data_IF_205367113335
#
_entry.id   IF_205367113335
#
_cell.length_a   1.000
_cell.length_b   1.000
_cell.length_c   1.000
_cell.angle_alpha   90.00
_cell.angle_beta   90.00
_cell.angle_gamma   90.00
#
_symmetry.space_group_name_H-M   'P 1'
#
loop_
_entity.id
_entity.type
_entity.pdbx_description
1 polymer ?
#
# COMPACT_ATOMS: atom_id res chain seq x y z
N UNK A 1 5.55 15.31 -14.16
CA UNK A 1 6.35 14.11 -13.35
C UNK A 1 6.46 13.10 -14.13
N UNK A 2 5.55 12.81 -14.58
CA UNK A 2 5.29 11.34 -15.23
C UNK A 2 6.93 11.32 -16.63
N UNK A 3 6.71 12.58 -17.05
CA UNK A 3 7.84 12.67 -18.07
C UNK A 3 9.62 12.71 -17.74
N UNK A 4 10.01 12.97 -16.95
CA UNK A 4 11.05 11.66 -16.18
C UNK A 4 10.79 11.01 -15.24
N UNK A 5 10.23 9.91 -14.92
CA UNK A 5 10.01 8.65 -14.63
C UNK A 5 10.31 7.69 -15.88
N UNK A 6 9.66 8.40 -16.89
CA UNK A 6 9.62 7.85 -18.19
C UNK A 6 11.06 7.41 -18.94
N UNK A 7 11.38 8.62 -18.78
CA UNK A 7 13.06 8.69 -19.03
C UNK A 7 14.01 8.32 -18.51
N UNK A 8 13.97 8.18 -17.16
CA UNK A 8 14.49 7.43 -15.70
C UNK A 8 14.18 6.04 -16.28
N UNK A 9 13.10 5.58 -16.40
CA UNK A 9 12.63 4.29 -16.81
C UNK A 9 13.33 3.41 -18.01
N UNK A 10 13.75 4.19 -19.01
CA UNK A 10 14.07 3.89 -20.53
C UNK A 10 15.82 3.97 -20.52
N UNK A 11 16.21 5.19 -19.55
CA UNK A 11 17.88 5.10 -18.89
C UNK A 11 18.25 3.52 -18.42
N UNK A 12 17.20 2.93 -17.29
CA UNK A 12 17.76 1.80 -16.35
C UNK A 12 17.42 0.45 -17.25
N UNK A 13 16.74 0.88 -18.67
CA UNK A 13 16.16 0.10 -18.83
C UNK A 13 17.87 -0.69 -20.06
N UNK A 14 17.87 0.47 -20.75
CA UNK A 14 19.17 0.46 -21.32
C UNK A 14 20.53 -0.31 -20.07
N UNK A 15 20.51 0.16 -19.32
CA UNK A 15 21.86 0.01 -17.89
C UNK A 15 21.24 -1.64 -17.74
N UNK A 16 20.20 -2.04 -17.52
CA UNK A 16 19.38 -3.65 -17.49
C UNK A 16 19.26 -3.84 -16.12
N UNK A 17 19.17 -2.49 -15.34
CA UNK A 17 18.54 -2.29 -14.16
C UNK A 17 17.07 -2.69 -13.66
N UNK A 18 16.43 -3.85 -13.38
CA UNK A 18 15.09 -4.19 -13.53
C UNK A 18 15.02 -3.71 -12.28
N UNK A 19 15.60 -3.51 -11.40
CA UNK A 19 15.09 -2.91 -9.73
C UNK A 19 14.73 -1.66 -9.76
N UNK A 20 15.66 -0.75 -10.01
CA UNK A 20 15.28 0.72 -10.53
C UNK A 20 14.14 0.67 -11.54
N UNK A 21 13.94 0.22 -12.98
CA UNK A 21 13.03 -0.40 -13.20
C UNK A 21 11.62 -0.35 -13.17
N UNK A 22 11.88 -1.05 -11.58
CA UNK A 22 10.29 -1.86 -11.06
C UNK A 22 10.06 -0.53 -10.13
N UNK A 23 11.17 0.61 -9.61
CA UNK A 23 10.91 1.40 -8.80
C UNK A 23 9.94 2.41 -9.47
N UNK A 24 10.52 2.76 -11.16
CA UNK A 24 10.09 4.30 -11.84
C UNK A 24 8.47 3.52 -11.77
N UNK A 25 8.43 2.68 -12.66
CA UNK A 25 6.81 2.09 -12.76
C UNK A 25 6.25 2.23 -11.76
N UNK A 26 6.45 1.81 -10.25
CA UNK A 26 5.65 2.26 -9.24
C UNK A 26 5.92 3.49 -8.89
N UNK A 27 6.29 4.45 -8.90
CA UNK A 27 6.40 6.00 -8.79
C UNK A 27 5.66 6.53 -10.11
N UNK A 28 5.44 5.52 -11.16
CA UNK A 28 4.24 6.33 -12.50
C UNK A 28 2.81 5.74 -11.95
N UNK A 29 2.84 4.57 -11.43
CA UNK A 29 1.22 4.23 -10.51
C UNK A 29 1.07 5.21 -9.69
N UNK A 30 2.06 5.49 -8.76
CA UNK A 30 1.23 6.79 -7.83
C UNK A 30 0.93 7.96 -8.46
N UNK A 31 1.35 8.58 -9.14
CA UNK A 31 1.57 9.80 -10.24
C UNK A 31 0.15 9.83 -10.56
N UNK A 32 0.01 8.43 -11.83
CA UNK A 32 -1.62 8.17 -12.38
C UNK A 32 -2.64 7.84 -11.52
N UNK A 33 -2.37 7.37 -10.22
CA UNK A 33 -3.26 7.43 -9.18
C UNK A 33 -3.97 8.73 -9.05
N UNK A 34 -2.78 9.82 -8.64
CA UNK A 34 -3.34 10.96 -8.35
C UNK A 34 -4.09 11.39 -9.35
N UNK A 35 -3.94 11.48 -10.54
CA UNK A 35 -4.39 12.50 -11.54
C UNK A 35 -5.93 11.19 -12.30
N UNK A 36 -5.90 10.36 -11.20
CA UNK A 36 -7.48 9.51 -11.10
C UNK A 36 -7.44 8.79 -12.66
N UNK A 37 -6.35 8.66 -13.27
CA UNK A 37 -6.13 7.39 -13.99
C UNK A 37 -5.75 5.93 -13.56
N UNK A 38 -7.17 5.69 -13.34
CA UNK A 38 -6.68 4.10 -12.13
C UNK A 38 -6.30 2.83 -13.05
N UNK A 39 -6.51 2.72 -14.84
CA UNK A 39 -6.26 2.16 -16.05
C UNK A 39 -4.66 2.06 -15.77
N UNK A 40 -4.04 3.08 -16.00
CA UNK A 40 -2.58 3.60 -16.21
C UNK A 40 -2.08 3.14 -14.57
N UNK A 41 -2.33 3.31 -13.51
CA UNK A 41 -2.15 3.30 -12.28
C UNK A 41 -1.85 1.75 -12.26
N UNK A 42 -3.13 1.12 -12.38
CA UNK A 42 -3.06 -0.75 -12.49
C UNK A 42 -2.17 -1.56 -13.06
N UNK A 43 -2.00 -0.91 -14.37
CA UNK A 43 -0.53 -1.42 -15.26
C UNK A 43 0.73 -1.30 -14.67
N UNK A 44 0.73 0.08 -14.19
CA UNK A 44 1.92 0.20 -14.02
C UNK A 44 2.30 -0.18 -12.37
N UNK A 45 1.55 -0.44 -11.67
CA UNK A 45 1.88 -1.30 -10.39
C UNK A 45 2.02 -2.97 -10.49
N UNK A 46 1.15 -3.38 -11.71
CA UNK A 46 1.34 -4.55 -11.89
C UNK A 46 2.89 -4.87 -12.48
N UNK A 47 3.11 -4.34 -13.49
CA UNK A 47 4.40 -4.39 -13.97
C UNK A 47 5.32 -4.58 -13.45
N UNK A 48 5.70 -3.73 -12.17
CA UNK A 48 6.42 -3.58 -11.19
C UNK A 48 6.42 -4.49 -10.21
N UNK A 49 5.13 -5.08 -9.61
CA UNK A 49 5.21 -6.48 -9.33
C UNK A 49 5.72 -7.48 -9.47
N UNK A 50 5.59 -7.40 -11.22
CA UNK A 50 6.29 -8.52 -12.07
C UNK A 50 7.32 -8.87 -12.06
N UNK A 51 7.89 -7.53 -11.96
CA UNK A 51 9.62 -7.00 -11.96
C UNK A 51 9.93 -8.14 -10.68
N UNK A 52 9.30 -7.39 -9.98
CA UNK A 52 9.89 -8.66 -8.36
C UNK A 52 10.03 -8.90 -8.18
N UNK A 53 8.86 -10.00 -8.39
CA UNK A 53 8.74 -11.54 -8.79
C UNK A 53 9.50 -12.16 -9.50
N UNK A 54 10.03 -11.56 -11.08
CA UNK A 54 10.92 -12.13 -12.19
C UNK A 54 12.15 -12.61 -11.58
N UNK A 55 12.99 -11.52 -10.39
CA UNK A 55 14.03 -11.05 -9.32
C UNK A 55 13.71 -12.20 -8.15
N UNK A 56 12.90 -12.66 -8.05
CA UNK A 56 12.99 -13.59 -6.64
C UNK A 56 12.42 -12.31 -5.45
N UNK A 57 12.90 -10.85 -5.43
CA UNK A 57 12.72 -9.91 -4.52
C UNK A 57 10.81 -9.71 -3.90
N UNK A 58 10.79 -11.12 -3.51
CA UNK A 58 9.26 -10.62 -3.34
C UNK A 58 8.87 -10.30 -1.23
N UNK A 59 10.35 -10.26 -0.74
CA UNK A 59 9.93 -10.28 0.98
C UNK A 59 10.83 -8.48 0.80
N UNK A 60 11.16 -7.51 -0.34
CA UNK A 60 11.75 -6.38 -0.09
C UNK A 60 10.79 -5.35 0.42
N UNK A 61 11.25 -4.10 1.07
CA UNK A 61 10.49 -3.08 1.35
C UNK A 61 9.72 -2.35 -0.11
N UNK A 62 10.20 -2.52 -1.01
CA UNK A 62 9.90 -2.27 -2.50
C UNK A 62 8.56 -2.46 -2.50
N UNK A 63 8.56 -4.48 -2.73
CA UNK A 63 7.37 -5.22 -3.34
C UNK A 63 7.03 -4.98 -2.34
N UNK A 64 6.90 -4.20 -1.10
CA UNK A 64 5.68 -4.47 -0.03
C UNK A 64 5.02 -2.72 -0.21
N UNK A 65 6.15 -2.22 -0.31
CA UNK A 65 5.59 -0.58 -1.03
C UNK A 65 4.83 -0.67 -2.38
N UNK A 66 4.73 -1.41 -3.32
CA UNK A 66 3.94 -1.53 -4.42
C UNK A 66 3.25 -2.46 -4.29
N UNK A 67 3.11 -3.58 -3.27
CA UNK A 67 1.18 -3.97 -2.78
C UNK A 67 0.47 -3.52 -2.58
N UNK A 68 1.39 -2.03 -1.33
CA UNK A 68 0.36 -1.80 -0.43
C UNK A 68 -0.30 -0.68 -1.36
N UNK A 69 0.46 0.16 -2.49
CA UNK A 69 -0.06 1.00 -3.20
C UNK A 69 -1.44 0.38 -4.42
N UNK A 70 -0.83 -1.04 -4.79
CA UNK A 70 -1.80 -1.49 -5.59
C UNK A 70 -3.01 -1.78 -4.60
N UNK A 71 -2.75 -2.15 -3.57
CA UNK A 71 -4.11 -2.46 -2.55
C UNK A 71 -4.74 -1.07 -2.71
N UNK A 72 -4.57 -0.10 -2.33
CA UNK A 72 -5.17 1.57 -2.03
C UNK A 72 -5.97 1.57 -3.68
N UNK A 73 -5.19 1.51 -4.44
CA UNK A 73 -5.49 1.68 -5.80
C UNK A 73 -6.89 0.39 -5.88
N UNK A 74 -7.20 -0.73 -5.33
CA UNK A 74 -8.16 -1.43 -5.49
C UNK A 74 -9.29 -1.07 -4.50
N UNK A 75 -8.91 -0.02 -3.48
CA UNK A 75 -9.87 0.32 -2.63
C UNK A 75 -10.78 1.28 -2.93
N UNK A 76 -10.03 2.43 -3.79
CA UNK A 76 -10.69 3.62 -4.41
C UNK A 76 -11.66 2.78 -5.99
N UNK A 77 -11.06 1.45 -6.34
CA UNK A 77 -12.33 0.91 -7.19
C UNK A 77 -13.35 0.22 -7.14
N UNK A 78 -13.19 0.17 -5.17
CA UNK A 78 -14.46 -0.76 -4.96
C UNK A 78 -13.90 -2.16 -4.70
N UNK A 79 -13.15 -2.78 -5.22
CA UNK A 79 -12.45 -3.94 -5.42
C UNK A 79 -11.61 -4.42 -3.75
N UNK A 80 -12.48 -4.78 -2.99
CA UNK A 80 -12.59 -4.43 -1.36
C UNK A 80 -11.72 -5.65 -1.45
N UNK A 81 -12.11 -6.96 -1.95
CA UNK A 81 -11.24 -8.41 -1.65
C UNK A 81 -10.03 -8.17 -1.55
N UNK A 82 -9.93 -7.72 -3.16
CA UNK A 82 -8.14 -7.77 -3.76
C UNK A 82 -7.23 -6.57 -3.23
N UNK A 83 -7.82 -5.35 -2.72
CA UNK A 83 -7.13 -4.80 -1.76
C UNK A 83 -6.42 -5.34 -0.71
N UNK A 84 -8.12 -6.39 0.23
CA UNK A 84 -7.42 -6.99 1.43
C UNK A 84 -6.37 -7.63 0.83
N UNK A 85 -6.20 -8.79 -0.21
CA UNK A 85 -5.04 -9.59 -0.43
C UNK A 85 -3.78 -8.61 -0.85
N UNK A 86 -4.02 -7.96 -1.26
CA UNK A 86 -2.48 -6.64 -1.70
C UNK A 86 -2.07 -6.16 -0.07
N UNK A 87 -3.34 -5.64 1.07
CA UNK A 87 -2.86 -5.20 1.80
C UNK A 87 -2.22 -6.46 3.01
N UNK A 88 -2.85 -7.24 3.30
CA UNK A 88 -2.28 -8.45 4.48
C UNK A 88 -0.69 -8.54 3.82
N UNK A 89 -0.67 -9.08 2.52
CA UNK A 89 0.46 -9.30 1.57
C UNK A 89 1.60 -8.44 2.64
N UNK A 90 1.32 -7.11 2.01
CA UNK A 90 2.31 -6.05 2.38
C UNK A 90 2.42 -5.87 3.90
N UNK A 91 1.31 -5.91 5.02
CA UNK A 91 1.14 -6.16 6.04
C UNK A 91 2.52 -7.26 6.74
N UNK A 92 2.13 -8.62 5.62
CA UNK A 92 3.26 -9.65 6.37
C UNK A 92 4.31 -9.11 6.00
N UNK A 93 4.77 -8.89 5.35
CA UNK A 93 6.21 -8.60 4.48
C UNK A 93 6.95 -6.83 5.89
N UNK A 94 5.69 -6.29 5.96
CA UNK A 94 6.07 -5.10 6.84
C UNK A 94 6.67 -5.40 8.55
N UNK A 95 5.82 -6.43 8.35
CA UNK A 95 6.03 -7.67 9.92
C UNK A 95 7.26 -7.88 10.16
N UNK A 96 7.48 -9.22 8.89
CA UNK A 96 9.13 -9.54 8.46
C UNK A 96 10.24 -8.62 8.75
N UNK A 97 10.14 -7.62 8.06
CA UNK A 97 11.19 -6.35 7.97
C UNK A 97 11.75 -5.85 9.17
N UNK A 98 10.01 -5.92 10.62
CA UNK A 98 10.20 -4.82 11.89
C UNK A 98 10.01 -3.51 11.16
N UNK A 99 9.37 -3.45 10.05
CA UNK A 99 8.43 -2.07 9.61
C UNK A 99 7.48 -1.66 9.93
N UNK A 100 7.53 -0.90 10.81
CA UNK A 100 6.04 -0.69 12.26
C UNK A 100 5.48 0.58 11.56
N UNK A 101 5.70 1.34 10.65
CA UNK A 101 4.89 2.56 10.06
C UNK A 101 4.34 1.83 9.13
N UNK A 102 4.88 1.29 8.01
CA UNK A 102 4.32 0.28 7.12
C UNK A 102 2.99 -0.99 7.55
N UNK A 103 3.41 -1.05 8.46
CA UNK A 103 2.41 -2.44 8.91
C UNK A 103 1.17 -1.78 9.62
N UNK A 104 1.24 -0.72 10.76
CA UNK A 104 0.50 0.19 11.10
C UNK A 104 -0.50 1.21 10.19
N UNK A 105 0.11 1.50 8.72
CA UNK A 105 -0.60 1.81 8.06
C UNK A 105 -1.26 1.10 7.08
N UNK A 106 -0.78 0.01 6.96
CA UNK A 106 -1.83 -1.28 6.21
C UNK A 106 -3.18 -1.89 7.31
N UNK A 107 -2.75 -1.79 8.23
CA UNK A 107 -3.98 -2.20 9.48
C UNK A 107 -4.63 -1.33 9.39
N UNK A 108 -4.76 -0.08 9.45
CA UNK A 108 -5.74 1.73 8.99
C UNK A 108 -6.00 1.15 7.80
N UNK A 109 -5.72 0.85 7.21
CA UNK A 109 -6.01 0.62 5.41
C UNK A 109 -7.26 -0.89 5.44
N UNK A 110 -6.65 -1.29 6.11
CA UNK A 110 -7.91 -2.61 6.31
C UNK A 110 -8.64 -2.79 6.58
N UNK A 111 -8.82 -1.64 7.62
CA UNK A 111 -9.72 -1.50 9.03
C UNK A 111 -10.82 -0.32 8.04
N UNK A 112 -10.25 0.28 7.50
CA UNK A 112 -11.45 1.08 6.35
C UNK A 112 -11.53 0.37 5.25
N UNK A 113 -11.38 -0.70 4.80
CA UNK A 113 -12.02 -1.88 3.81
C UNK A 113 -13.15 -2.51 4.56
N UNK A 114 -12.57 -2.58 5.62
CA UNK A 114 -13.59 -3.53 6.81
C UNK A 114 -15.14 -2.57 7.22
N UNK A 115 -15.00 -1.11 7.21
CA UNK A 115 -16.08 -0.34 7.55
C UNK A 115 -16.77 -0.03 6.54
N UNK A 116 -16.25 0.02 5.13
CA UNK A 116 -16.60 -0.02 3.75
C UNK A 116 -17.29 -1.39 3.73
N UNK A 117 -17.22 -1.98 4.07
CA UNK A 117 -17.74 -3.47 3.95
C UNK A 117 -18.94 -4.13 5.24
N UNK A 118 -19.36 -2.90 6.01
CA UNK A 118 -20.04 -3.24 7.00
C UNK A 118 -19.93 -4.36 8.30
N UNK A 119 -18.90 -4.07 8.05
CA UNK A 119 -17.95 -5.51 9.28
C UNK A 119 -16.95 -4.32 10.50
N UNK A 120 -17.77 -4.20 11.24
CA UNK A 120 -17.59 -3.18 11.98
C UNK A 120 -16.27 -3.93 13.07
N UNK A 121 -16.49 -4.63 13.98
CA UNK A 121 -15.77 -5.57 14.76
C UNK A 121 -14.59 -5.58 13.87
N UNK A 122 -14.38 -5.96 13.02
CA UNK A 122 -12.80 -6.35 12.07
C UNK A 122 -12.73 -5.28 11.48
N UNK A 123 -13.42 -4.18 11.68
CA UNK A 123 -12.60 -2.55 11.37
C UNK A 123 -12.21 -1.80 12.80
N UNK A 124 -12.53 -2.25 13.50
CA UNK A 124 -12.12 -1.81 15.40
C UNK A 124 -10.91 -2.81 15.58
N UNK A 125 -11.06 -3.91 15.37
CA UNK A 125 -9.71 -4.68 15.56
C UNK A 125 -8.56 -4.63 14.73
N UNK A 126 -8.80 -4.05 13.42
CA UNK A 126 -7.18 -3.70 12.67
C UNK A 126 -7.13 -2.16 13.15
N UNK A 127 -7.82 -1.12 13.24
CA UNK A 127 -7.74 0.29 14.14
C UNK A 127 -7.30 -0.11 15.15
N UNK A 128 -7.43 -0.72 16.33
CA UNK A 128 -6.65 -1.16 17.21
C UNK A 128 -5.02 -1.86 17.08
N UNK A 129 -4.89 -2.76 16.23
CA UNK A 129 -3.61 -3.31 15.86
C UNK A 129 -2.84 -2.27 15.22
N UNK A 130 -3.53 -0.82 14.76
CA UNK A 130 -2.96 0.35 14.03
C UNK A 130 -2.24 1.03 15.25
N UNK A 131 -3.15 1.45 16.15
CA UNK A 131 -2.94 1.89 17.26
C UNK A 131 -2.15 1.33 18.10
N UNK A 132 -1.94 0.55 18.77
CA UNK A 132 -0.94 -0.15 19.56
C UNK A 132 0.37 -0.36 18.89
N UNK A 133 0.36 0.05 17.58
CA UNK A 133 1.67 -0.11 16.85
C UNK A 133 2.22 1.39 16.77
N UNK A 134 1.52 2.49 17.01
CA UNK A 134 1.62 3.68 17.15
C UNK A 134 1.82 4.28 18.32
N UNK A 135 1.38 3.76 19.15
CA UNK A 135 1.51 3.81 20.77
C UNK A 135 3.18 3.59 20.90
N UNK A 136 3.22 2.59 20.59
CA UNK A 136 4.84 1.84 21.13
C UNK A 136 5.66 2.61 20.00
N UNK A 137 5.42 3.15 19.33
CA UNK A 137 6.39 4.40 18.76
C UNK A 137 6.45 5.51 18.66
N UNK A 138 5.57 6.08 19.98
CA UNK A 138 5.58 7.84 20.17
C UNK A 138 4.44 8.41 19.24
N UNK A 139 4.16 8.00 18.33
CA UNK A 139 3.24 8.41 16.92
C UNK A 139 1.94 9.25 17.25
N UNK A 140 2.00 9.97 17.78
CA UNK A 140 0.67 10.88 18.12
C UNK A 140 -0.26 11.29 16.95
N UNK A 141 0.35 11.18 16.08
CA UNK A 141 -0.68 11.73 14.71
C UNK A 141 -1.51 10.21 14.15
N UNK A 142 -0.36 9.02 14.30
CA UNK A 142 -1.34 8.00 14.21
C UNK A 142 -2.05 7.32 15.47
N UNK A 143 -2.22 7.48 15.93
CA UNK A 143 -2.65 7.16 17.18
C UNK A 143 -4.35 8.10 17.07
N UNK A 144 -3.73 9.28 17.17
CA UNK A 144 -5.38 9.87 16.57
C UNK A 144 -6.11 9.68 15.36
N UNK A 145 -5.48 9.33 14.62
CA UNK A 145 -6.05 8.87 13.40
C UNK A 145 -6.76 7.85 13.50
N UNK A 146 -6.39 6.25 14.35
CA UNK A 146 -7.01 5.13 14.76
C UNK A 146 -7.74 5.65 15.49
N UNK A 147 -7.84 6.12 16.50
CA UNK A 147 -8.59 6.70 17.67
C UNK A 147 -10.31 7.35 16.68
N UNK A 148 -9.63 8.21 15.67
CA UNK A 148 -10.73 8.79 15.17
C UNK A 148 -11.42 7.94 13.90
N UNK A 149 -11.34 6.78 13.56
CA UNK A 149 -11.65 5.92 12.65
C UNK A 149 -12.60 5.14 13.56
N UNK A 150 -11.95 4.78 14.87
CA UNK A 150 -12.57 3.71 15.94
C UNK A 150 -14.13 4.49 16.39
N UNK A 151 -13.32 5.82 16.44
CA UNK A 151 -14.74 6.76 16.99
C UNK A 151 -16.07 6.58 15.88
N UNK A 152 -15.64 7.17 14.66
CA UNK A 152 -16.43 7.38 13.32
C UNK A 152 -17.37 5.71 13.36
N UNK A 153 -16.57 4.60 13.42
CA UNK A 153 -17.21 2.78 13.14
C UNK A 153 -18.42 3.02 14.33
N UNK A 154 -17.94 3.14 15.35
CA UNK A 154 -19.28 3.34 17.00
C UNK A 154 -20.20 3.86 16.56
N UNK A 155 -19.98 5.15 16.12
CA UNK A 155 -21.27 5.72 15.98
C UNK A 155 -22.59 5.63 14.89
N UNK A 156 -21.85 5.21 13.54
CA UNK A 156 -22.43 4.56 12.33
C UNK A 156 -22.94 3.20 12.14
#
# INVERSE_FOLDING_TARGET
ANKCNIEAFEAFKKANDSVLMAKMLNSMGINYMYLSDYPSSLSKYLEALSIYKNLKDTLSLDYANASQNLAILYTKLKTYNKALVYHEKASKIYQTLNYKYGLANSYNNIGNIYDYLKQQQKAIDNYQKSYGIMQKSDNKLGMANALTNIGIVNVG
#
